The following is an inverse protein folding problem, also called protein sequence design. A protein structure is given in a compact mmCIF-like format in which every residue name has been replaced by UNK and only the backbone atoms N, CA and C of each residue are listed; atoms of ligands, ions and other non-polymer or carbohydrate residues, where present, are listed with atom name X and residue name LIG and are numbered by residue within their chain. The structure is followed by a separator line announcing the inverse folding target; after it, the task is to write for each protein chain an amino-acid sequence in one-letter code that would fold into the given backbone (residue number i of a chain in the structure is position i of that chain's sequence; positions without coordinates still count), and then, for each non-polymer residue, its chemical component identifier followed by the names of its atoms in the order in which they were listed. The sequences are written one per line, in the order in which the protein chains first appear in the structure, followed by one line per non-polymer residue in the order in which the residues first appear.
data_IF_789020183034
#
_entry.id   IF_789020183034
#
_cell.length_a   1.000
_cell.length_b   1.000
_cell.length_c   1.000
_cell.angle_alpha   90.00
_cell.angle_beta   90.00
_cell.angle_gamma   90.00
#
_symmetry.space_group_name_H-M   'P 1'
#
loop_
_entity.id
_entity.type
_entity.pdbx_description
1 polymer ?
#
# COMPACT_ATOMS: atom_id res chain seq x y z
N UNK A 1 13.92 2.14 9.28
CA UNK A 1 14.28 0.51 9.27
C UNK A 1 13.60 0.65 8.00
N UNK A 2 13.80 0.26 6.58
CA UNK A 2 12.92 0.16 5.51
C UNK A 2 12.94 -1.50 4.88
N UNK A 3 11.98 -2.04 5.08
CA UNK A 3 11.38 -3.34 4.57
C UNK A 3 10.65 -3.32 3.21
N UNK A 4 10.58 -4.23 2.19
CA UNK A 4 10.23 -4.01 0.95
C UNK A 4 9.56 -5.29 0.63
N UNK A 5 8.00 -5.58 0.42
CA UNK A 5 7.68 -6.81 -0.06
C UNK A 5 6.23 -6.42 -1.26
N UNK A 6 5.80 -6.91 -2.00
CA UNK A 6 5.17 -7.03 -3.35
C UNK A 6 3.73 -7.95 -2.91
N UNK A 7 2.83 -7.70 -4.03
CA UNK A 7 2.07 -8.15 -4.41
C UNK A 7 0.84 -9.47 -3.14
N UNK A 8 0.55 -8.44 -2.16
CA UNK A 8 -0.64 -8.81 -1.11
C UNK A 8 -1.86 -9.58 -1.28
N UNK A 9 -2.62 -8.63 -2.35
CA UNK A 9 -3.75 -8.66 -2.68
C UNK A 9 -4.61 -9.13 -1.89
N UNK A 10 -4.99 -8.24 -0.67
CA UNK A 10 -5.59 -8.50 0.29
C UNK A 10 -7.26 -9.27 -0.16
N UNK A 11 -7.33 -10.52 0.64
CA UNK A 11 -6.87 -11.23 1.68
C UNK A 11 -6.01 -12.06 1.43
N UNK A 12 -5.75 -12.41 0.08
CA UNK A 12 -5.26 -13.83 -0.94
C UNK A 12 -3.61 -14.15 0.22
N UNK A 13 -2.95 -12.60 0.39
CA UNK A 13 -1.13 -12.96 0.25
C UNK A 13 -0.93 -12.38 1.18
N UNK A 14 -1.68 -11.76 2.27
CA UNK A 14 -1.30 -10.94 3.18
C UNK A 14 -0.93 -11.22 4.05
N UNK A 15 -0.87 -13.01 4.52
CA UNK A 15 0.04 -13.49 5.31
C UNK A 15 1.54 -13.62 5.16
N UNK A 16 1.98 -12.77 4.13
CA UNK A 16 3.40 -12.13 3.87
C UNK A 16 3.76 -11.52 5.01
N UNK A 17 2.60 -10.10 5.56
CA UNK A 17 2.86 -9.19 6.67
C UNK A 17 1.96 -9.93 7.92
N UNK A 18 2.51 -10.96 8.65
CA UNK A 18 1.42 -12.16 9.89
C UNK A 18 2.84 -11.53 10.35
N UNK A 19 2.43 -12.01 11.63
CA UNK A 19 3.85 -12.27 12.84
C UNK A 19 4.63 -13.82 13.09
N UNK A 20 3.86 -14.33 11.97
CA UNK A 20 4.60 -15.81 11.99
C UNK A 20 5.60 -15.46 10.44
N UNK A 21 4.97 -14.82 9.80
CA UNK A 21 6.09 -14.52 8.22
C UNK A 21 7.58 -13.71 8.28
N UNK A 22 6.40 -12.92 9.19
CA UNK A 22 7.53 -11.85 9.45
C UNK A 22 7.54 -10.97 11.21
N UNK A 23 8.14 -11.57 11.98
CA UNK A 23 8.48 -11.64 13.14
C UNK A 23 9.26 -10.43 13.32
N UNK A 24 10.59 -10.17 12.64
CA UNK A 24 10.52 -8.65 12.97
C UNK A 24 9.98 -7.43 13.26
N UNK A 25 8.57 -7.97 12.38
CA UNK A 25 7.59 -6.45 13.22
C UNK A 25 7.24 -5.92 14.58
N UNK A 26 7.50 -7.12 15.31
CA UNK A 26 7.12 -6.77 16.50
C UNK A 26 8.73 -5.89 17.75
N UNK A 27 9.32 -5.51 16.69
CA UNK A 27 10.62 -4.67 17.42
C UNK A 27 10.09 -3.37 16.64
N UNK A 28 9.36 -3.34 15.37
CA UNK A 28 9.32 -2.01 14.54
C UNK A 28 8.35 -1.11 15.58
N UNK A 29 8.68 0.26 15.43
CA UNK A 29 7.84 2.12 15.64
C UNK A 29 7.48 2.37 14.75
N UNK A 30 6.73 3.47 15.23
CA UNK A 30 6.16 4.22 13.17
C UNK A 30 7.42 4.55 12.21
N UNK A 31 8.50 4.99 13.29
CA UNK A 31 9.59 5.25 12.28
C UNK A 31 10.52 4.38 11.06
N UNK A 32 10.33 3.26 11.51
CA UNK A 32 10.37 1.60 10.88
C UNK A 32 8.74 1.93 9.21
N UNK A 33 9.85 1.68 8.43
CA UNK A 33 8.46 1.24 7.11
C UNK A 33 8.56 0.19 6.75
N UNK A 34 7.65 -0.51 5.93
CA UNK A 34 6.99 -1.62 5.16
C UNK A 34 6.40 -1.10 3.84
N UNK A 35 7.09 -1.13 2.73
CA UNK A 35 6.44 -0.94 1.33
C UNK A 35 6.40 -2.16 1.05
N UNK A 36 4.78 -2.18 0.19
CA UNK A 36 4.36 -3.09 -0.59
C UNK A 36 4.62 -2.17 -1.82
N UNK A 37 4.98 -3.47 -2.49
CA UNK A 37 5.71 -2.99 -3.89
C UNK A 37 4.64 -3.57 -5.41
N UNK A 38 3.38 -2.79 -4.87
CA UNK A 38 2.15 -2.79 -5.95
C UNK A 38 1.24 -3.94 -5.46
N UNK A 39 -0.17 -4.18 -6.00
CA UNK A 39 -1.20 -4.97 -6.22
C UNK A 39 -1.05 -5.14 -4.41
N UNK A 40 -1.55 -4.15 -3.64
CA UNK A 40 -1.90 -3.81 -2.30
C UNK A 40 -3.30 -4.81 -1.97
N UNK A 41 -3.99 -4.30 -2.48
CA UNK A 41 -5.73 -4.89 -2.80
C UNK A 41 -6.54 -4.30 -1.20
N UNK A 42 -5.92 -3.86 -0.08
CA UNK A 42 -6.90 -3.25 0.60
C UNK A 42 -7.94 -2.11 -0.47
N UNK A 43 -7.85 -1.46 -1.09
CA UNK A 43 -8.58 -0.27 -1.43
C UNK A 43 -9.25 -0.80 -2.75
N UNK A 44 -9.88 -2.39 -2.54
CA UNK A 44 -10.58 -2.97 -3.28
C UNK A 44 -11.91 -3.04 -3.47
N UNK A 45 -12.92 -3.11 -2.71
CA UNK A 45 -14.12 -2.55 -2.40
C UNK A 45 -14.68 -2.20 -0.93
N UNK A 46 -15.33 -1.30 0.01
CA UNK A 46 -15.70 -0.79 0.93
C UNK A 46 -17.03 -2.11 1.54
N UNK A 47 -16.29 -3.06 2.16
CA UNK A 47 -17.43 -3.83 2.10
C UNK A 47 -16.22 -4.76 3.89
N UNK A 48 -17.66 -5.71 4.25
CA UNK A 48 -16.26 -6.23 5.65
C UNK A 48 -14.85 -6.53 5.51
N UNK A 49 -14.45 -7.00 3.84
CA UNK A 49 -13.00 -7.41 4.11
C UNK A 49 -12.23 -6.29 4.10
N UNK A 50 -12.38 -5.18 3.90
CA UNK A 50 -11.71 -4.08 3.69
C UNK A 50 -11.70 -3.17 4.92
N UNK A 51 -12.93 -3.43 5.61
CA UNK A 51 -12.91 -2.62 7.33
C UNK A 51 -12.03 -3.71 8.29
N UNK A 52 -12.50 -5.06 8.28
CA UNK A 52 -11.71 -5.89 8.84
C UNK A 52 -9.71 -5.50 9.00
N UNK A 53 -9.36 -5.90 7.44
CA UNK A 53 -8.36 -5.83 6.93
C UNK A 53 -7.42 -4.36 7.45
N UNK A 54 -7.99 -3.13 7.36
CA UNK A 54 -8.99 -1.49 8.07
C UNK A 54 -7.77 -1.24 9.33
N UNK A 55 -8.59 -2.13 10.08
CA UNK A 55 -8.23 -2.21 11.43
C UNK A 55 -7.08 -3.03 12.27
N UNK A 56 -7.43 -3.96 11.20
CA UNK A 56 -5.47 -5.04 11.65
C UNK A 56 -4.32 -4.34 10.77
N UNK A 57 -4.49 -3.70 10.24
CA UNK A 57 -3.04 -2.57 9.99
C UNK A 57 -3.23 -1.52 10.14
N UNK A 58 -4.00 -1.05 10.47
CA UNK A 58 -3.94 0.39 11.64
C UNK A 58 -3.39 0.38 12.76
N UNK A 59 -3.42 -0.70 13.31
CA UNK A 59 -2.70 -0.89 14.44
C UNK A 59 -1.70 -1.69 14.56
N UNK A 60 -1.15 -1.64 13.37
CA UNK A 60 0.18 -2.45 13.29
C UNK A 60 1.34 -0.89 13.93
N UNK A 61 2.74 -1.38 14.44
CA UNK A 61 3.40 -0.54 14.90
C UNK A 61 4.43 0.69 14.27
N UNK A 62 4.51 -0.10 12.98
CA UNK A 62 5.36 0.09 11.78
C UNK A 62 4.20 1.33 10.71
N UNK A 63 5.25 2.30 10.29
CA UNK A 63 4.63 2.44 9.12
C UNK A 63 4.24 1.99 7.66
N UNK A 64 3.23 1.49 7.54
CA UNK A 64 2.68 0.93 5.80
C UNK A 64 2.85 2.08 5.07
N UNK A 65 3.39 1.53 4.16
CA UNK A 65 3.85 2.48 2.67
C UNK A 65 3.43 1.71 1.81
N UNK A 66 2.50 1.83 0.69
CA UNK A 66 2.37 1.01 -0.76
C UNK A 66 1.97 1.92 -2.11
N UNK A 67 2.83 1.11 -3.13
CA UNK A 67 2.45 1.51 -3.98
C UNK A 67 1.45 1.23 -5.02
N UNK A 68 0.82 1.59 -6.25
CA UNK A 68 -0.23 0.92 -6.77
C UNK A 68 0.25 0.15 -7.95
N UNK A 69 0.01 -1.65 -8.10
CA UNK A 69 0.02 -2.08 -9.20
C UNK A 69 -0.51 -2.27 -10.19
N UNK A 70 -1.15 -3.05 -10.89
CA UNK A 70 -1.76 -3.01 -12.11
C UNK A 70 -3.36 -3.43 -11.42
N UNK A 71 -3.21 -3.45 -10.22
CA UNK A 71 -4.86 -4.16 -9.84
C UNK A 71 -5.23 -4.07 -8.64
N UNK A 72 -5.58 -2.37 -9.10
CA UNK A 72 -5.85 -1.24 -7.91
C UNK A 72 -7.34 -1.25 -8.39
N UNK A 73 -8.17 -0.24 -7.40
CA UNK A 73 -9.23 0.35 -7.27
C UNK A 73 -8.64 2.16 -7.45
N UNK A 74 -8.60 2.09 -8.90
CA UNK A 74 -7.66 3.66 -8.72
C UNK A 74 -9.09 4.77 -9.04
N UNK A 75 -10.35 4.49 -9.21
CA UNK A 75 -11.37 5.62 -8.87
C UNK A 75 -11.14 5.79 -7.63
N UNK A 76 -11.21 5.04 -6.35
CA UNK A 76 -11.31 5.06 -5.04
C UNK A 76 -9.98 5.80 -4.82
N UNK A 77 -8.98 5.06 -4.77
CA UNK A 77 -8.04 5.57 -4.53
C UNK A 77 -7.13 7.31 -4.67
N UNK A 78 -7.65 7.19 -6.05
CA UNK A 78 -7.64 9.01 -6.76
C UNK A 78 -8.41 9.81 -6.32
N UNK A 79 -9.75 9.57 -5.45
CA UNK A 79 -10.63 9.87 -4.96
C UNK A 79 -10.38 10.76 -3.37
N UNK A 80 -9.47 10.00 -2.77
CA UNK A 80 -8.42 10.35 -1.77
C UNK A 80 -7.95 11.67 -1.62
N UNK A 81 -8.07 12.57 -0.54
CA UNK A 81 -7.45 13.57 -0.54
C UNK A 81 -5.70 13.61 -0.64
N UNK A 82 -5.18 14.68 -1.19
CA UNK A 82 -4.17 14.65 -1.65
C UNK A 82 -2.96 15.28 -0.39
N UNK A 83 -1.97 14.63 0.40
CA UNK A 83 -1.16 15.74 1.54
C UNK A 83 0.41 15.27 1.13
N UNK A 84 0.97 16.47 1.17
CA UNK A 84 2.26 16.15 1.25
C UNK A 84 3.11 15.77 2.40
N UNK A 85 3.72 14.68 2.23
CA UNK A 85 4.30 13.78 2.58
C UNK A 85 6.11 13.44 2.85
N UNK A 86 7.41 13.56 3.38
CA UNK A 86 8.39 13.45 2.93
C UNK A 86 9.23 13.70 1.30
N UNK A 87 8.55 14.80 1.20
CA UNK A 87 9.25 14.96 -0.28
C UNK A 87 8.15 15.13 -1.39
N UNK A 88 6.99 14.33 -1.44
CA UNK A 88 6.26 13.81 -2.84
C UNK A 88 4.65 14.41 -1.75
N UNK A 89 4.04 13.66 -2.44
CA UNK A 89 2.50 13.46 -2.49
C UNK A 89 2.09 12.00 -2.44
N UNK A 90 0.71 11.77 -1.22
CA UNK A 90 0.51 10.83 -0.46
C UNK A 90 -1.04 11.00 -0.62
N UNK A 91 -1.35 10.13 -0.80
CA UNK A 91 -3.06 9.65 -0.12
C UNK A 91 -3.03 8.93 1.53
N UNK A 92 -3.82 9.26 2.30
CA UNK A 92 -3.61 8.90 3.65
C UNK A 92 -4.95 7.61 3.69
N UNK A 93 -4.76 6.38 4.08
CA UNK A 93 -5.66 5.22 4.39
C UNK A 93 -5.95 5.57 5.74
N UNK A 94 -4.79 5.39 6.77
CA UNK A 94 -4.51 5.80 7.85
C UNK A 94 -4.10 6.55 8.50
N UNK A 95 -3.83 6.58 9.46
CA UNK A 95 -2.67 7.45 10.29
C UNK A 95 -0.85 6.94 10.06
N UNK A 96 -0.80 5.16 9.91
CA UNK A 96 0.03 4.62 9.63
C UNK A 96 0.06 3.99 8.13
N UNK A 97 -1.46 4.21 7.20
CA UNK A 97 -0.96 3.95 5.66
C UNK A 97 -1.46 4.77 4.98
N UNK A 98 -0.55 4.63 4.42
CA UNK A 98 0.34 5.83 2.97
C UNK A 98 0.18 5.00 1.54
N UNK A 99 -0.39 6.06 0.46
CA UNK A 99 -0.59 5.61 -0.74
C UNK A 99 0.79 6.20 -1.31
N UNK A 100 1.81 5.48 -1.70
CA UNK A 100 2.96 6.76 -2.58
C UNK A 100 2.11 7.00 -3.77
N UNK A 101 2.06 8.10 -3.91
CA UNK A 101 1.97 8.69 -5.92
C UNK A 101 2.53 8.51 -6.72
N UNK A 102 2.33 8.13 -8.03
CA UNK A 102 3.42 7.61 -8.81
C UNK A 102 3.66 9.04 -9.42
N UNK A 103 5.27 8.67 -9.65
CA UNK A 103 6.19 10.12 -10.20
C UNK A 103 7.04 11.13 -9.14
N UNK A 104 6.58 10.50 -7.87
CA UNK A 104 7.05 11.51 -7.40
C UNK A 104 8.29 10.51 -6.23
N UNK A 105 9.04 11.50 -5.58
CA UNK A 105 10.54 11.08 -4.92
C UNK A 105 10.16 11.98 -3.27
N UNK A 106 10.51 10.74 -2.50
CA UNK A 106 10.52 10.53 -1.21
C UNK A 106 11.90 10.72 -0.59
N UNK A 107 12.25 11.37 0.49
CA UNK A 107 13.05 10.72 1.22
C UNK A 107 12.59 10.21 2.60
N UNK A 108 13.06 9.14 2.78
CA UNK A 108 13.06 7.90 3.62
C UNK A 108 13.90 6.97 4.57
N UNK A 109 14.13 7.32 5.77
CA UNK A 109 15.38 7.30 6.24
C UNK A 109 16.25 7.36 5.78
N UNK A 110 16.58 8.33 5.56
CA UNK A 110 17.97 8.79 4.74
C UNK A 110 17.91 8.22 3.12
N UNK A 111 17.24 7.84 2.80
CA UNK A 111 17.12 7.22 1.02
C UNK A 111 15.96 8.10 0.38
N UNK A 112 16.56 7.99 -0.76
CA UNK A 112 16.01 8.88 -1.86
C UNK A 112 14.81 7.46 -2.72
N UNK A 113 13.83 7.40 -3.13
CA UNK A 113 12.67 6.86 -3.55
C UNK A 113 12.16 7.46 -4.71
N UNK A 114 11.92 7.01 -5.97
CA UNK A 114 11.09 7.42 -6.77
C UNK A 114 10.05 6.25 -7.03
N UNK A 115 9.34 6.86 -7.11
CA UNK A 115 7.76 6.00 -7.38
C UNK A 115 7.40 5.57 -8.70
N UNK A 116 6.94 4.58 -9.37
CA UNK A 116 6.29 4.56 -10.19
C UNK A 116 5.27 2.96 -10.36
N UNK A 117 4.42 3.00 -10.76
CA UNK A 117 3.34 2.21 -10.56
C UNK A 117 2.68 1.39 -11.50
N UNK A 118 1.99 0.21 -11.91
CA UNK A 118 1.49 -0.18 -12.48
C UNK A 118 1.84 -0.88 -13.62
N UNK A 119 1.46 -2.03 -13.74
CA UNK A 119 2.19 -2.82 -14.92
C UNK A 119 0.69 -3.33 -16.29
N UNK A 120 1.83 -3.93 -17.39
CA UNK A 120 0.57 -4.26 -18.21
C UNK A 120 -0.26 -5.68 -17.94
N UNK A 121 -1.82 -5.59 -17.33
CA UNK A 121 -2.68 -6.54 -17.48
C UNK A 121 -2.62 -7.44 -18.29
N UNK A 122 -2.32 -8.83 -18.24
CA UNK A 122 -2.94 -9.48 -19.23
C UNK A 122 -4.43 -10.16 -19.36
N UNK A 123 -5.10 -9.52 -18.06
CA UNK A 123 -6.55 -10.17 -18.01
C UNK A 123 -7.38 -9.31 -17.91
N UNK A 124 -6.96 -8.02 -18.58
CA UNK A 124 -7.77 -6.55 -18.66
C UNK A 124 -9.44 -7.06 -19.68
N UNK A 125 -9.91 -7.62 -20.07
CA UNK A 125 -10.51 -8.22 -20.65
C UNK A 125 -11.68 -8.83 -20.12
N UNK A 126 -11.39 -9.15 -18.65
CA UNK A 126 -12.22 -9.49 -17.54
C UNK A 126 -12.15 -8.44 -16.22
N UNK A 127 -11.22 -7.21 -16.39
CA UNK A 127 -11.76 -6.03 -15.26
C UNK A 127 -12.49 -4.88 -16.15
N UNK A 128 -12.85 -4.00 -15.11
CA UNK A 128 -13.26 -3.35 -15.04
C UNK A 128 -12.27 -2.04 -15.52
N UNK A 129 -11.97 -0.89 -16.17
CA UNK A 129 -11.00 0.35 -16.18
C UNK A 129 -11.23 1.16 -14.71
N UNK A 130 -10.17 1.79 -14.07
CA UNK A 130 -10.45 1.94 -13.10
C UNK A 130 -11.43 2.38 -11.63
N UNK A 131 -11.75 0.59 -11.71
CA UNK A 131 -12.14 -0.21 -10.65
C UNK A 131 -11.34 -1.83 -9.93
N UNK A 132 -10.49 -2.11 -11.33
CA UNK A 132 -9.55 -3.28 -11.13
C UNK A 132 -8.58 -3.36 -11.92
N UNK A 133 -8.16 -2.69 -12.80
CA UNK A 133 -6.93 -2.18 -13.87
C UNK A 133 -6.99 -1.07 -14.10
#
# INVERSE_FOLDING_TARGET
MIYLTGDTHIPIDIDKLSSKSFPEQKQLTRDDFVIVLGDFGLLWREDKTYRYWLDILSHRRYTLLFLDGNHENFDWLNSLPVESWHGGHVHRIAENILHLMRGEVFEIDGNTFFTLGGAVSHDRIYRTEGISW
#
